data_IF_816097581429
#
_entry.id   IF_816097581429
#
_cell.length_a   1.000
_cell.length_b   1.000
_cell.length_c   1.000
_cell.angle_alpha   90.00
_cell.angle_beta   90.00
_cell.angle_gamma   90.00
#
_symmetry.space_group_name_H-M   'P 1'
#
loop_
_entity.id
_entity.type
_entity.pdbx_description
1 polymer ?
#
# COMPACT_ATOMS: atom_id res chain seq x y z
N UNK A 1 15.61 21.36 -28.02
CA UNK A 1 15.41 22.21 -26.90
C UNK A 1 13.70 22.86 -26.85
N UNK A 2 12.85 21.23 -25.99
CA UNK A 2 11.20 21.88 -26.45
C UNK A 2 10.79 21.21 -25.21
N UNK A 3 10.17 21.74 -24.09
CA UNK A 3 8.84 21.47 -23.15
C UNK A 3 9.81 20.82 -22.06
N UNK A 4 10.61 21.86 -20.94
CA UNK A 4 10.34 21.53 -19.63
C UNK A 4 9.15 21.70 -18.92
N UNK A 5 8.62 20.71 -19.24
CA UNK A 5 7.31 20.35 -19.06
C UNK A 5 7.62 19.99 -17.23
N UNK A 6 7.25 21.37 -16.63
CA UNK A 6 7.93 20.95 -15.00
C UNK A 6 6.18 20.23 -14.60
N UNK A 7 6.74 18.97 -14.59
CA UNK A 7 5.41 17.94 -13.85
C UNK A 7 5.57 18.23 -12.36
N UNK A 8 4.62 19.30 -11.82
CA UNK A 8 4.56 19.53 -10.55
C UNK A 8 3.25 18.29 -10.50
N UNK A 9 4.00 17.70 -9.22
CA UNK A 9 3.27 16.59 -8.35
C UNK A 9 1.57 17.49 -8.57
N UNK A 10 0.84 16.54 -8.63
CA UNK A 10 -0.38 16.56 -8.10
C UNK A 10 -1.19 17.13 -7.07
N UNK A 11 -2.12 17.71 -6.98
CA UNK A 11 -2.30 18.49 -5.04
C UNK A 11 -2.18 16.80 -4.20
N UNK A 12 -1.61 17.22 -3.47
CA UNK A 12 -1.56 16.20 -2.18
C UNK A 12 -2.89 16.47 -1.43
N UNK A 13 -3.92 15.19 -1.38
CA UNK A 13 -4.79 14.86 -0.94
C UNK A 13 -4.89 14.41 0.53
N UNK A 14 -4.80 14.20 1.50
CA UNK A 14 -5.13 13.93 2.75
C UNK A 14 -5.15 12.20 2.91
N UNK A 15 -4.20 12.10 3.27
CA UNK A 15 -3.61 10.81 3.80
C UNK A 15 -4.87 10.01 4.39
N UNK A 16 -5.46 8.46 3.71
CA UNK A 16 -6.42 7.80 4.66
C UNK A 16 -5.67 7.45 6.13
N UNK A 17 -6.28 7.81 7.15
CA UNK A 17 -6.12 8.17 8.93
C UNK A 17 -5.57 6.57 9.18
N UNK A 18 -6.10 5.74 8.48
CA UNK A 18 -5.36 4.20 8.56
C UNK A 18 -3.35 4.02 8.21
N UNK A 19 -3.31 5.05 7.15
CA UNK A 19 -1.92 4.95 6.61
C UNK A 19 -0.57 5.17 7.65
N UNK A 20 0.55 3.94 7.54
CA UNK A 20 1.52 3.90 8.30
C UNK A 20 2.38 4.79 7.54
N UNK A 21 2.55 5.39 6.27
CA UNK A 21 3.71 6.78 6.67
C UNK A 21 3.38 7.50 6.69
N UNK A 22 4.33 8.02 7.31
CA UNK A 22 4.70 9.73 7.25
C UNK A 22 3.67 9.87 6.91
N UNK A 23 2.44 11.51 7.29
CA UNK A 23 1.37 12.53 7.24
C UNK A 23 2.06 13.09 6.45
N UNK A 24 1.91 13.18 5.04
CA UNK A 24 1.45 14.01 4.23
C UNK A 24 3.17 13.47 3.26
N UNK A 25 3.22 12.20 2.87
CA UNK A 25 4.19 11.75 2.01
C UNK A 25 3.65 12.14 0.94
N UNK A 26 5.00 11.86 -0.13
CA UNK A 26 4.63 12.86 -1.41
C UNK A 26 4.43 11.68 -2.66
N UNK A 27 4.41 12.25 -3.36
CA UNK A 27 4.22 11.43 -4.75
C UNK A 27 5.32 11.02 -5.30
N UNK A 28 5.14 9.16 -5.35
CA UNK A 28 7.00 8.84 -6.17
C UNK A 28 6.86 8.84 -7.53
N UNK A 29 7.85 9.70 -8.42
CA UNK A 29 7.39 9.98 -9.80
C UNK A 29 8.43 9.11 -10.40
N UNK A 30 9.00 8.20 -9.91
CA UNK A 30 9.82 6.87 -10.50
C UNK A 30 8.93 5.99 -11.28
N UNK A 31 7.45 6.11 -11.50
CA UNK A 31 6.76 4.66 -11.52
C UNK A 31 6.66 4.80 -13.32
N UNK A 32 6.21 3.73 -13.98
CA UNK A 32 6.46 4.56 -15.56
C UNK A 32 4.87 4.84 -15.92
N UNK A 33 4.18 4.68 -14.93
CA UNK A 33 2.84 4.59 -15.51
C UNK A 33 2.50 6.48 -14.70
N UNK A 34 3.35 7.42 -14.68
CA UNK A 34 3.13 8.21 -13.69
C UNK A 34 3.31 8.71 -12.42
N UNK A 35 3.13 9.73 -11.51
CA UNK A 35 3.42 10.18 -10.36
C UNK A 35 2.24 8.61 -9.38
N UNK A 36 2.68 8.31 -8.53
CA UNK A 36 1.94 7.16 -7.66
C UNK A 36 2.49 7.72 -5.76
N UNK A 37 1.34 7.80 -5.39
CA UNK A 37 1.34 7.87 -3.88
C UNK A 37 0.86 6.23 -2.90
N UNK A 38 1.55 5.96 -2.54
CA UNK A 38 1.44 4.68 -1.67
C UNK A 38 1.10 5.19 -0.13
N UNK A 39 0.02 4.23 -0.18
CA UNK A 39 -0.52 4.18 1.27
C UNK A 39 -0.21 2.65 1.70
N UNK A 40 0.75 2.16 3.21
CA UNK A 40 0.89 1.05 3.85
C UNK A 40 0.11 0.50 4.80
N UNK A 41 -1.10 -0.10 5.61
CA UNK A 41 -1.82 -0.33 6.59
C UNK A 41 -1.34 -2.21 6.88
N UNK A 42 -0.37 -2.08 7.91
CA UNK A 42 -0.38 -3.59 8.41
C UNK A 42 -1.75 -3.87 8.83
N UNK A 43 -1.68 -5.30 8.52
CA UNK A 43 -2.85 -5.99 9.08
C UNK A 43 -2.90 -6.72 10.22
N UNK A 44 -1.87 -7.48 9.94
CA UNK A 44 -1.21 -8.29 11.47
C UNK A 44 0.13 -8.19 11.36
N UNK A 45 1.06 -7.91 12.72
CA UNK A 45 2.48 -8.75 12.46
C UNK A 45 2.03 -10.09 13.39
N UNK A 46 2.59 -10.85 12.20
CA UNK A 46 2.73 -12.30 12.42
C UNK A 46 4.14 -12.72 13.85
N UNK A 47 4.96 -12.07 13.60
CA UNK A 47 5.73 -11.90 14.42
C UNK A 47 6.84 -10.59 13.63
N UNK A 48 8.26 -11.01 14.30
CA UNK A 48 9.17 -9.61 14.20
C UNK A 48 9.71 -8.74 12.43
N UNK A 49 8.89 -10.30 12.10
CA UNK A 49 10.04 -10.52 10.23
C UNK A 49 8.61 -10.74 9.37
N UNK A 50 7.69 -11.03 10.38
CA UNK A 50 6.56 -11.65 8.83
C UNK A 50 4.89 -11.05 9.36
N UNK A 51 4.52 -10.46 8.36
CA UNK A 51 3.98 -9.28 8.05
C UNK A 51 3.05 -9.24 7.22
N UNK A 52 1.58 -9.03 7.00
CA UNK A 52 0.19 -9.27 6.21
C UNK A 52 0.06 -7.43 6.05
N UNK A 53 -0.17 -7.13 4.48
CA UNK A 53 0.06 -5.91 4.73
C UNK A 53 -1.17 -5.27 3.72
N UNK A 54 -1.39 -4.22 3.69
CA UNK A 54 -2.40 -3.65 2.47
C UNK A 54 -1.75 -2.45 1.80
N UNK A 55 -1.14 -2.88 0.98
CA UNK A 55 -1.14 -1.67 0.18
C UNK A 55 -2.18 -0.91 -0.86
N UNK A 56 -2.05 0.44 -0.69
CA UNK A 56 -3.01 0.90 -1.67
C UNK A 56 -1.93 2.25 -2.72
N UNK A 57 -2.88 1.87 -3.52
CA UNK A 57 -2.00 2.78 -4.63
C UNK A 57 -2.92 3.98 -5.10
N UNK A 58 -2.52 4.90 -5.18
CA UNK A 58 -3.10 6.16 -5.64
C UNK A 58 -2.61 6.81 -6.81
N UNK A 59 -3.04 6.65 -8.03
CA UNK A 59 -2.57 7.45 -8.84
C UNK A 59 -3.61 8.37 -9.57
N UNK A 60 -2.43 9.56 -10.21
CA UNK A 60 -3.34 10.67 -10.66
C UNK A 60 -3.55 10.22 -12.70
N UNK A 61 -4.61 10.30 -12.95
CA UNK A 61 -5.17 10.22 -13.90
C UNK A 61 -5.78 11.17 -14.66
N UNK A 62 -5.79 11.68 -15.66
CA UNK A 62 -6.68 12.83 -16.45
C UNK A 62 -8.35 13.10 -16.03
N UNK A 63 -8.99 11.67 -15.24
CA UNK A 63 -9.52 12.11 -14.79
C UNK A 63 -9.76 11.89 -13.04
N UNK A 64 -8.73 12.48 -12.74
CA UNK A 64 -8.71 12.53 -11.74
C UNK A 64 -7.63 11.52 -10.91
N UNK A 65 -7.76 11.25 -9.57
CA UNK A 65 -7.10 10.61 -8.41
C UNK A 65 -7.86 9.00 -8.69
N UNK A 66 -6.88 8.17 -9.00
CA UNK A 66 -7.06 6.63 -9.14
C UNK A 66 -6.79 5.58 -7.78
N UNK A 67 -7.61 5.14 -7.29
CA UNK A 67 -6.65 4.13 -6.09
C UNK A 67 -6.95 2.48 -6.19
N UNK A 68 -6.37 2.01 -6.50
CA UNK A 68 -6.03 0.25 -6.35
C UNK A 68 -5.56 -0.36 -5.04
N UNK A 69 -5.80 -1.33 -4.62
CA UNK A 69 -5.56 -1.96 -3.73
C UNK A 69 -4.54 -3.30 -3.69
N UNK A 70 -3.38 -4.14 -3.29
CA UNK A 70 -3.19 -5.20 -3.55
C UNK A 70 -2.80 -5.64 -1.69
N UNK A 71 -2.65 -7.26 -1.50
CA UNK A 71 -2.15 -7.62 -0.61
C UNK A 71 -1.10 -8.31 -0.48
N UNK A 72 -0.12 -7.56 0.54
CA UNK A 72 1.60 -8.18 0.33
C UNK A 72 1.83 -9.15 1.73
N UNK A 73 2.78 -10.22 1.47
CA UNK A 73 3.03 -10.94 2.42
C UNK A 73 4.39 -10.99 2.51
N UNK A 74 4.89 -10.21 4.08
CA UNK A 74 6.42 -10.40 3.98
C UNK A 74 6.74 -11.35 4.85
N UNK A 75 7.33 -12.96 4.02
CA UNK A 75 7.87 -13.68 4.60
C UNK A 75 9.06 -14.27 4.90
N UNK A 76 9.58 -14.31 6.27
CA UNK A 76 10.85 -14.87 6.43
C UNK A 76 11.34 -16.20 6.32
N UNK A 77 11.41 -16.57 5.35
CA UNK A 77 11.60 -18.14 5.17
C UNK A 77 13.25 -19.20 5.91
N UNK A 78 13.75 -17.67 6.74
CA UNK A 78 14.85 -18.86 7.26
C UNK A 78 14.76 -19.36 8.90
N UNK A 79 13.18 -19.17 8.95
CA UNK A 79 13.14 -19.70 10.20
C UNK A 79 11.98 -20.93 9.42
N UNK A 80 11.77 -21.90 10.10
CA UNK A 80 10.37 -22.67 10.18
C UNK A 80 9.17 -22.53 10.84
N UNK A 81 8.46 -22.93 9.62
CA UNK A 81 6.75 -22.26 9.83
C UNK A 81 6.58 -23.68 10.90
N UNK A 82 5.98 -23.09 12.28
CA UNK A 82 4.89 -23.64 13.09
C UNK A 82 3.64 -23.51 12.59
N UNK A 83 2.95 -24.69 13.26
CA UNK A 83 1.40 -24.56 12.74
C UNK A 83 0.63 -22.90 13.43
N UNK A 84 1.35 -22.94 14.76
CA UNK A 84 0.40 -21.28 14.94
C UNK A 84 1.04 -20.08 14.23
N UNK A 85 2.04 -20.16 13.67
CA UNK A 85 2.25 -19.09 12.83
C UNK A 85 1.65 -19.37 11.46
N UNK A 86 1.00 -20.19 10.93
CA UNK A 86 0.59 -20.86 9.32
C UNK A 86 -1.07 -20.48 9.65
N UNK A 87 -1.66 -20.90 11.13
CA UNK A 87 -2.82 -19.90 11.87
C UNK A 87 -2.82 -19.01 11.71
N UNK A 88 -1.70 -18.02 11.96
CA UNK A 88 -1.82 -16.39 11.96
C UNK A 88 -2.07 -15.88 10.98
N UNK A 89 -0.93 -16.54 10.05
CA UNK A 89 -1.28 -15.56 8.51
C UNK A 89 -2.44 -15.86 7.90
N UNK A 90 -3.26 -17.14 8.36
CA UNK A 90 -4.90 -17.03 7.35
C UNK A 90 -5.31 -16.34 7.84
N UNK A 91 -5.57 -16.31 9.54
CA UNK A 91 -6.37 -14.83 9.72
C UNK A 91 -6.16 -13.65 9.52
N UNK A 92 -4.83 -13.47 9.41
CA UNK A 92 -4.33 -12.01 8.69
C UNK A 92 -4.75 -11.56 7.23
N UNK A 93 -4.47 -12.70 6.59
CA UNK A 93 -5.16 -12.32 5.38
C UNK A 93 -6.46 -12.56 5.08
N UNK A 94 -7.53 -13.18 5.76
CA UNK A 94 -8.76 -12.89 6.03
C UNK A 94 -9.16 -11.71 6.40
N UNK A 95 -8.00 -10.95 7.16
CA UNK A 95 -8.90 -9.65 7.51
C UNK A 95 -8.23 -8.25 6.37
N UNK A 96 -6.97 -8.92 5.38
CA UNK A 96 -6.72 -7.86 4.66
C UNK A 96 -7.44 -8.16 3.49
N UNK A 97 -8.31 -9.34 3.00
CA UNK A 97 -9.35 -9.55 2.35
C UNK A 97 -10.41 -8.94 2.14
N UNK A 98 -10.90 -8.63 3.95
CA UNK A 98 -12.09 -7.72 4.03
C UNK A 98 -11.54 -6.34 3.79
N UNK A 99 -10.43 -6.10 4.07
CA UNK A 99 -10.06 -4.62 3.69
C UNK A 99 -9.93 -4.39 2.03
N UNK A 100 -9.83 -5.22 1.07
CA UNK A 100 -9.71 -5.08 -0.36
C UNK A 100 -10.93 -4.72 -0.91
N UNK A 101 -12.17 -5.31 0.11
CA UNK A 101 -13.53 -5.73 -0.39
C UNK A 101 -14.30 -4.23 0.04
N UNK A 102 -13.60 -3.23 1.09
CA UNK A 102 -14.01 -1.89 1.24
C UNK A 102 -13.96 -0.57 0.02
N UNK A 103 -15.24 -0.30 -0.17
CA UNK A 103 -15.09 0.99 -1.41
C UNK A 103 -13.65 1.74 -0.98
N UNK A 104 -12.79 1.98 -1.84
CA UNK A 104 -12.09 3.17 -1.89
C UNK A 104 -12.64 4.31 -2.45
N UNK A 105 -12.63 5.34 -1.00
CA UNK A 105 -13.21 7.07 -0.83
C UNK A 105 -12.11 8.01 -1.17
#
# INVERSE_FOLDING_TARGET
MTTDDTRRDPPLGACPSWCQKPTGHIWEDEWPTGPMREHIRTVDPIDKYNAVHVREYETYTAAGPERTREITLDLDASKGWDIAGAKRLILALGDAISYLREPTR
#
